data_IF_820412615221
#
_entry.id   IF_820412615221
#
_cell.length_a   1.000
_cell.length_b   1.000
_cell.length_c   1.000
_cell.angle_alpha   90.00
_cell.angle_beta   90.00
_cell.angle_gamma   90.00
#
_symmetry.space_group_name_H-M   'P 1'
#
loop_
_entity.id
_entity.type
_entity.pdbx_description
1 polymer ?
#
# COMPACT_ATOMS: atom_id res chain seq x y z
N UNK A 1 22.23 45.85 12.40
CA UNK A 1 22.25 44.63 12.08
C UNK A 1 23.19 44.74 10.81
N UNK A 2 24.29 43.63 10.54
CA UNK A 2 25.57 43.95 9.63
C UNK A 2 25.36 44.20 7.91
N UNK A 3 24.86 45.54 7.74
CA UNK A 3 24.70 45.65 6.12
C UNK A 3 26.15 45.93 5.09
N UNK A 4 25.59 45.13 4.08
CA UNK A 4 26.09 44.92 3.34
C UNK A 4 25.87 45.20 2.06
N UNK A 5 27.37 45.98 1.09
CA UNK A 5 27.17 46.30 -0.31
C UNK A 5 27.76 45.55 -1.64
N UNK A 6 27.61 45.45 -2.67
CA UNK A 6 28.15 45.16 -3.54
C UNK A 6 28.31 46.42 -5.02
N UNK A 7 29.53 45.31 -5.56
CA UNK A 7 29.89 46.45 -6.39
C UNK A 7 29.41 46.29 -8.02
N UNK A 8 28.66 46.25 -8.71
CA UNK A 8 27.98 46.10 -9.98
C UNK A 8 28.48 46.93 -11.20
N UNK A 9 29.58 46.80 -12.06
CA UNK A 9 30.42 47.52 -12.62
C UNK A 9 31.22 48.90 -11.99
N UNK A 10 30.03 49.88 -12.25
CA UNK A 10 30.97 51.31 -11.66
C UNK A 10 29.36 51.80 -10.29
N UNK A 11 28.68 51.05 -10.20
CA UNK A 11 27.77 51.29 -9.21
C UNK A 11 27.69 50.22 -8.11
N UNK A 12 27.35 51.40 -6.75
CA UNK A 12 27.33 50.18 -5.40
C UNK A 12 26.22 50.15 -5.07
N UNK A 13 25.73 49.10 -4.88
CA UNK A 13 24.32 48.53 -4.27
C UNK A 13 24.37 48.21 -2.81
N UNK A 14 23.01 48.50 -2.20
CA UNK A 14 22.89 48.40 -1.00
C UNK A 14 22.28 49.41 -0.15
N UNK A 15 21.63 49.53 0.89
CA UNK A 15 21.99 48.07 2.53
C UNK A 15 21.58 46.54 1.44
N UNK A 16 21.96 46.03 1.83
CA UNK A 16 21.66 44.40 2.17
C UNK A 16 22.03 43.45 3.06
N UNK A 17 21.04 43.16 3.59
CA UNK A 17 20.98 41.97 5.02
C UNK A 17 22.21 41.06 4.83
N UNK A 18 22.68 39.96 5.31
CA UNK A 18 23.62 38.98 4.94
C UNK A 18 22.92 37.75 4.11
N UNK A 19 21.56 38.24 4.41
CA UNK A 19 20.52 36.92 3.89
C UNK A 19 20.48 37.13 2.52
N UNK A 20 19.91 38.36 2.28
CA UNK A 20 19.68 39.33 1.02
C UNK A 20 20.61 39.12 0.37
N UNK A 21 22.18 38.92 0.78
CA UNK A 21 23.38 38.60 -0.38
C UNK A 21 23.33 37.69 -0.49
N UNK A 22 22.62 36.77 0.48
CA UNK A 22 22.81 34.89 -0.11
C UNK A 22 22.00 34.60 -1.03
N UNK A 23 20.62 35.47 -1.06
CA UNK A 23 19.77 35.09 -1.79
C UNK A 23 20.11 35.82 -3.41
N UNK A 24 20.49 36.60 -3.82
CA UNK A 24 21.30 37.03 -4.57
C UNK A 24 22.52 36.63 -5.26
N UNK A 25 23.18 36.04 -4.52
CA UNK A 25 23.83 35.10 -5.06
C UNK A 25 23.38 33.68 -5.46
N UNK A 26 22.16 33.30 -4.98
CA UNK A 26 21.46 31.90 -5.36
C UNK A 26 20.58 32.45 -6.32
N UNK A 27 20.30 33.19 -6.88
CA UNK A 27 19.47 33.83 -7.70
C UNK A 27 20.59 34.45 -8.99
N UNK A 28 21.89 34.29 -8.81
CA UNK A 28 22.56 34.37 -10.13
C UNK A 28 23.16 35.86 -9.82
N UNK A 29 22.72 36.70 -9.51
CA UNK A 29 23.00 38.29 -9.65
C UNK A 29 23.51 38.67 -9.13
N UNK A 30 24.91 37.75 -8.17
CA UNK A 30 26.32 38.49 -7.60
C UNK A 30 27.16 37.28 -8.29
N UNK A 31 27.88 37.37 -8.34
CA UNK A 31 29.01 35.96 -8.58
C UNK A 31 30.17 35.84 -7.32
N UNK A 32 31.10 34.58 -7.04
CA UNK A 32 32.11 34.29 -6.28
C UNK A 32 33.09 35.61 -6.20
N UNK A 33 33.12 36.14 -7.67
CA UNK A 33 34.41 37.51 -7.67
C UNK A 33 33.99 38.76 -7.53
N UNK A 34 32.67 38.75 -7.35
CA UNK A 34 31.95 39.89 -6.74
C UNK A 34 32.35 40.64 -5.99
N UNK A 35 32.74 41.82 -5.81
CA UNK A 35 33.73 42.79 -4.62
C UNK A 35 32.39 43.14 -4.20
N UNK A 36 32.47 42.96 -2.85
CA UNK A 36 31.31 42.91 -1.44
C UNK A 36 32.14 43.84 -0.14
N UNK A 37 31.29 44.67 0.27
CA UNK A 37 31.74 45.32 1.14
C UNK A 37 30.67 45.45 2.41
N UNK A 38 31.01 45.09 3.70
CA UNK A 38 30.26 45.26 4.50
C UNK A 38 30.19 47.34 5.08
N UNK A 39 29.35 47.55 5.91
CA UNK A 39 29.28 48.74 6.32
C UNK A 39 30.36 49.07 7.46
N UNK A 40 31.23 50.05 7.10
CA UNK A 40 31.93 50.63 8.37
C UNK A 40 33.38 49.88 7.38
N UNK A 41 33.43 49.15 7.03
CA UNK A 41 35.05 48.77 6.30
C UNK A 41 35.88 49.91 5.05
N UNK A 42 37.25 49.92 5.38
CA UNK A 42 37.70 50.46 4.09
C UNK A 42 37.33 50.12 3.10
N UNK A 43 37.89 48.76 2.75
CA UNK A 43 38.10 48.12 1.46
C UNK A 43 37.26 47.03 1.00
N UNK A 44 37.24 46.93 0.12
CA UNK A 44 36.20 45.69 -1.13
C UNK A 44 37.03 44.39 -0.91
N UNK A 45 36.17 43.61 -0.20
CA UNK A 45 36.81 41.86 -0.20
C UNK A 45 36.04 41.24 -1.54
N UNK A 46 36.51 40.07 -2.04
CA UNK A 46 35.48 39.29 -3.20
C UNK A 46 34.58 38.64 -2.22
N UNK A 47 32.84 37.86 -3.03
CA UNK A 47 32.24 37.51 -1.95
C UNK A 47 32.78 36.37 -1.55
N UNK A 48 33.54 35.28 -2.33
CA UNK A 48 33.91 33.75 -1.64
C UNK A 48 34.92 34.26 -0.73
N UNK A 49 35.45 35.05 -0.40
CA UNK A 49 36.78 35.20 0.78
C UNK A 49 35.40 35.88 1.94
N UNK A 50 34.67 36.38 2.13
CA UNK A 50 33.71 36.50 3.13
C UNK A 50 32.89 35.46 3.88
N UNK A 51 32.34 35.65 5.27
CA UNK A 51 31.71 34.59 5.93
C UNK A 51 29.94 34.17 5.38
N UNK A 52 29.92 35.13 3.94
CA UNK A 52 28.45 35.24 3.61
C UNK A 52 28.68 33.48 2.53
N UNK A 53 29.70 33.61 1.71
CA UNK A 53 30.08 32.14 0.80
C UNK A 53 30.22 31.11 1.62
N UNK A 54 29.56 30.50 2.89
CA UNK A 54 29.83 29.62 3.34
C UNK A 54 28.18 28.70 3.15
N UNK A 55 28.13 27.97 2.52
CA UNK A 55 27.55 27.46 1.76
C UNK A 55 26.32 26.79 2.90
N UNK A 56 25.24 27.14 3.64
CA UNK A 56 24.80 26.64 4.18
C UNK A 56 24.88 24.60 3.96
N UNK A 57 25.21 23.74 4.83
CA UNK A 57 25.69 22.28 3.97
C UNK A 57 24.73 21.62 3.80
N UNK A 58 24.02 21.60 2.83
CA UNK A 58 22.83 20.66 2.49
C UNK A 58 22.96 19.05 2.76
N UNK A 59 24.30 18.36 2.94
CA UNK A 59 24.57 17.21 2.99
C UNK A 59 23.77 17.07 4.73
N UNK A 60 24.08 17.83 5.45
CA UNK A 60 23.76 17.87 7.30
C UNK A 60 22.12 18.01 7.35
N UNK A 61 21.77 18.33 6.50
CA UNK A 61 20.00 18.71 6.69
C UNK A 61 19.31 17.53 6.23
N UNK A 62 19.75 16.83 4.67
CA UNK A 62 19.58 15.47 4.31
C UNK A 62 19.64 14.58 4.98
N UNK A 63 21.15 14.54 6.31
CA UNK A 63 21.44 13.43 6.59
C UNK A 63 20.28 13.59 8.01
N UNK A 64 20.41 14.60 8.48
CA UNK A 64 19.46 15.07 9.77
C UNK A 64 17.67 14.40 9.36
N UNK A 65 17.17 14.64 8.80
CA UNK A 65 16.19 14.48 7.80
C UNK A 65 15.84 13.03 7.55
N UNK A 66 16.82 12.35 7.25
CA UNK A 66 17.12 10.93 6.64
C UNK A 66 17.09 10.07 7.92
N UNK A 67 17.98 10.72 9.37
CA UNK A 67 18.05 9.84 10.50
C UNK A 67 16.67 10.00 11.14
N UNK A 68 15.80 11.05 11.01
CA UNK A 68 14.99 11.09 11.53
C UNK A 68 14.00 10.41 11.12
N UNK A 69 13.44 10.19 9.82
CA UNK A 69 12.38 9.42 9.19
C UNK A 69 12.99 8.12 9.57
N UNK A 70 14.33 7.93 9.25
CA UNK A 70 14.69 6.31 9.54
C UNK A 70 14.45 6.00 11.21
N UNK A 71 14.80 6.84 11.94
CA UNK A 71 14.54 6.73 13.44
C UNK A 71 12.51 6.34 13.53
N UNK A 72 12.03 7.52 13.31
CA UNK A 72 10.56 7.42 13.59
C UNK A 72 9.67 5.86 12.71
N UNK A 73 10.32 5.07 11.45
CA UNK A 73 10.07 4.26 10.78
C UNK A 73 10.64 3.02 11.49
N UNK A 74 11.88 3.03 12.49
CA UNK A 74 12.39 1.99 13.38
C UNK A 74 11.55 1.94 14.33
N UNK A 75 10.85 3.14 15.10
CA UNK A 75 10.00 2.68 16.44
C UNK A 75 8.63 2.80 15.85
N UNK A 76 8.28 2.84 14.46
CA UNK A 76 6.87 2.50 14.46
C UNK A 76 6.89 0.90 13.96
N UNK A 77 7.96 0.54 13.43
CA UNK A 77 7.88 -0.90 13.20
C UNK A 77 8.28 -1.69 14.44
N UNK A 78 8.44 -1.23 15.41
CA UNK A 78 8.65 -1.64 16.63
C UNK A 78 7.60 -1.64 17.77
N UNK A 79 6.75 -1.13 17.54
CA UNK A 79 5.43 -0.93 17.84
C UNK A 79 4.54 -1.95 17.51
N UNK A 80 4.35 -1.73 16.15
CA UNK A 80 3.54 -2.62 15.20
C UNK A 80 4.44 -4.46 15.47
N UNK A 81 5.70 -4.47 15.85
CA UNK A 81 6.00 -6.17 16.15
C UNK A 81 5.07 -6.09 17.22
N UNK A 82 5.13 -5.11 18.40
CA UNK A 82 5.04 -5.82 20.19
C UNK A 82 3.01 -5.77 19.75
N UNK A 83 2.39 -5.51 18.47
CA UNK A 83 0.51 -5.33 18.55
C UNK A 83 0.96 -7.04 17.69
N UNK A 84 1.97 -7.42 17.11
CA UNK A 84 1.71 -9.20 16.95
C UNK A 84 2.43 -10.33 17.70
N UNK A 85 3.08 -9.50 18.72
CA UNK A 85 3.68 -10.14 19.69
C UNK A 85 5.06 -10.57 19.42
N UNK A 86 5.22 -9.75 18.54
CA UNK A 86 7.27 -9.62 18.55
C UNK A 86 7.88 -8.90 18.91
N UNK A 87 9.27 -9.25 19.35
CA UNK A 87 10.32 -8.41 19.60
C UNK A 87 11.36 -8.03 18.87
N UNK A 88 11.99 -6.86 18.77
CA UNK A 88 12.89 -6.23 17.37
C UNK A 88 12.16 -5.57 16.34
N UNK A 89 12.85 -5.25 15.52
CA UNK A 89 12.98 -4.09 13.95
C UNK A 89 12.51 -5.22 13.05
N UNK A 90 11.76 -5.41 12.60
CA UNK A 90 11.04 -5.96 11.07
C UNK A 90 12.61 -6.33 10.12
N UNK A 91 12.97 -7.19 10.11
CA UNK A 91 14.22 -6.98 9.10
C UNK A 91 13.35 -7.53 7.49
N UNK A 92 12.91 -5.84 7.19
CA UNK A 92 12.56 -5.85 5.56
C UNK A 92 13.88 -6.09 4.57
N UNK A 93 13.43 -7.37 4.61
CA UNK A 93 14.55 -8.15 3.14
C UNK A 93 13.54 -7.37 1.97
N UNK A 94 13.02 -6.44 1.45
CA UNK A 94 12.59 -6.28 0.49
C UNK A 94 12.78 -6.56 -0.31
N UNK A 95 13.92 -6.23 -0.79
CA UNK A 95 14.99 -6.40 -2.21
C UNK A 95 15.16 -8.12 -2.47
N UNK A 96 15.02 -8.64 -1.57
CA UNK A 96 14.94 -10.37 -1.54
C UNK A 96 13.46 -10.83 -1.79
N UNK A 97 12.15 -10.31 -1.28
CA UNK A 97 10.89 -10.31 -1.52
C UNK A 97 10.37 -10.65 -3.23
N UNK A 98 11.47 -9.23 -3.60
CA UNK A 98 10.73 -8.73 -5.33
C UNK A 98 11.97 -9.31 -6.38
N UNK A 99 13.26 -10.19 -5.51
CA UNK A 99 14.93 -10.55 -6.55
C UNK A 99 14.10 -11.46 -7.74
N UNK A 100 12.78 -12.05 -7.59
CA UNK A 100 12.86 -13.07 -8.41
C UNK A 100 11.67 -12.54 -9.61
N UNK A 101 11.20 -11.28 -9.25
CA UNK A 101 10.45 -10.85 -10.46
C UNK A 101 11.26 -10.70 -11.88
N UNK A 102 12.57 -10.34 -11.72
CA UNK A 102 13.35 -9.84 -13.18
C UNK A 102 13.90 -11.24 -13.73
N UNK A 103 13.79 -12.17 -12.89
CA UNK A 103 14.68 -13.57 -13.22
C UNK A 103 13.71 -14.37 -14.44
N UNK A 104 14.35 -15.39 -15.19
CA UNK A 104 13.20 -16.22 -16.11
C UNK A 104 13.00 -17.48 -15.60
N UNK A 105 11.87 -17.58 -15.49
CA UNK A 105 11.11 -18.81 -15.21
C UNK A 105 10.56 -19.54 -16.00
N UNK A 106 10.52 -20.79 -15.91
CA UNK A 106 10.24 -21.90 -16.29
C UNK A 106 8.78 -22.01 -16.92
N UNK A 107 8.35 -22.99 -17.81
CA UNK A 107 6.64 -23.42 -18.03
C UNK A 107 6.24 -24.04 -16.21
N UNK A 108 7.34 -24.99 -16.70
CA UNK A 108 7.33 -25.95 -15.65
C UNK A 108 7.19 -25.75 -13.95
N UNK A 109 8.34 -24.16 -13.68
CA UNK A 109 7.90 -24.01 -12.34
C UNK A 109 6.16 -22.96 -12.16
N UNK A 110 5.69 -22.59 -13.21
CA UNK A 110 4.59 -21.94 -13.49
C UNK A 110 3.37 -22.82 -12.80
N UNK A 111 3.41 -24.16 -13.58
CA UNK A 111 2.95 -24.94 -13.63
C UNK A 111 2.86 -25.62 -12.39
N UNK A 112 4.14 -26.29 -11.34
CA UNK A 112 3.87 -26.11 -9.95
C UNK A 112 4.02 -25.48 -9.23
N UNK A 113 3.30 -24.45 -9.36
CA UNK A 113 2.89 -23.20 -8.34
C UNK A 113 1.40 -22.99 -8.86
N UNK A 114 0.41 -24.03 -9.60
CA UNK A 114 -0.91 -23.75 -9.80
C UNK A 114 -1.44 -25.40 -9.33
N UNK A 115 -0.65 -26.41 -9.10
CA UNK A 115 -1.32 -27.18 -8.70
C UNK A 115 -0.56 -27.37 -7.09
N UNK A 116 0.11 -26.13 -6.26
CA UNK A 116 0.31 -26.30 -4.82
C UNK A 116 -1.46 -26.22 -3.94
N UNK A 117 -1.13 -26.95 -2.79
CA UNK A 117 -2.45 -26.86 -2.26
C UNK A 117 -3.34 -28.13 -2.36
N UNK A 118 -2.56 -29.18 -3.10
CA UNK A 118 -3.12 -30.32 -3.43
C UNK A 118 -2.96 -31.43 -2.22
N UNK A 119 -3.48 -32.45 -2.15
CA UNK A 119 -3.11 -33.31 -1.36
C UNK A 119 -2.09 -34.00 -1.76
N UNK A 120 -1.01 -34.30 -2.75
CA UNK A 120 0.16 -34.22 -3.04
C UNK A 120 1.16 -33.24 -3.36
N UNK A 121 0.68 -32.02 -3.07
CA UNK A 121 1.62 -30.85 -3.11
C UNK A 121 2.11 -29.74 -2.07
N UNK A 122 1.38 -30.01 -1.08
CA UNK A 122 1.06 -29.35 0.33
C UNK A 122 2.34 -30.17 0.90
N UNK A 123 3.50 -29.55 1.46
CA UNK A 123 4.52 -29.91 1.88
C UNK A 123 4.21 -30.11 3.49
N UNK A 124 4.74 -31.51 3.97
CA UNK A 124 4.79 -31.62 5.32
C UNK A 124 5.05 -30.07 6.20
N UNK A 125 4.68 -30.21 7.43
CA UNK A 125 5.09 -29.28 8.25
C UNK A 125 6.37 -28.84 8.49
N UNK A 126 7.11 -29.89 8.69
CA UNK A 126 8.89 -30.07 8.68
C UNK A 126 9.08 -29.11 7.44
N UNK A 127 8.88 -28.97 6.10
CA UNK A 127 9.32 -28.69 5.00
C UNK A 127 9.29 -27.48 4.53
N UNK A 128 7.75 -27.14 5.03
CA UNK A 128 7.56 -25.37 4.71
C UNK A 128 8.54 -24.13 4.93
N UNK A 129 8.81 -23.80 4.25
CA UNK A 129 10.14 -22.72 3.81
C UNK A 129 9.75 -22.08 5.33
N UNK A 130 11.09 -21.49 5.97
CA UNK A 130 11.20 -20.22 6.96
C UNK A 130 11.51 -18.96 6.43
N UNK A 131 12.24 -18.83 5.27
CA UNK A 131 12.58 -17.59 4.67
C UNK A 131 11.79 -16.92 3.96
N UNK A 132 11.81 -15.44 3.48
CA UNK A 132 10.82 -15.35 3.16
C UNK A 132 10.31 -15.79 1.43
N UNK A 133 9.37 -15.95 1.03
CA UNK A 133 8.87 -16.33 -0.11
C UNK A 133 9.18 -15.11 -1.30
N UNK A 134 9.86 -15.64 -2.29
CA UNK A 134 10.04 -15.04 -3.71
C UNK A 134 9.12 -15.08 -4.72
N UNK A 135 7.71 -14.07 -4.58
CA UNK A 135 6.59 -13.22 -5.36
C UNK A 135 7.17 -13.37 -6.58
N UNK A 136 6.79 -13.69 -8.16
CA UNK A 136 6.95 -13.36 -9.42
C UNK A 136 5.99 -13.79 -9.97
N UNK A 137 5.08 -14.51 -10.30
CA UNK A 137 3.63 -14.85 -10.76
C UNK A 137 3.08 -13.27 -11.19
N UNK A 138 2.59 -12.80 -9.78
CA UNK A 138 1.81 -11.71 -9.91
C UNK A 138 2.28 -10.71 -10.93
N UNK A 139 3.35 -10.69 -11.21
CA UNK A 139 3.93 -9.05 -12.46
C UNK A 139 3.45 -10.01 -13.45
N UNK A 140 3.64 -11.50 -13.85
CA UNK A 140 3.36 -11.78 -15.32
C UNK A 140 1.77 -12.10 -15.59
N UNK A 141 1.04 -12.26 -14.29
CA UNK A 141 -0.56 -11.92 -14.35
C UNK A 141 -0.48 -9.96 -15.17
N UNK A 142 -0.57 -9.24 -13.52
CA UNK A 142 -0.30 -7.99 -14.33
C UNK A 142 -0.08 -7.86 -15.34
N UNK A 143 0.58 -8.29 -16.10
CA UNK A 143 1.30 -7.25 -17.73
C UNK A 143 0.42 -8.22 -18.56
N UNK A 144 -0.23 -9.70 -18.13
CA UNK A 144 -1.40 -10.38 -18.91
C UNK A 144 -2.73 -9.49 -19.15
N UNK A 145 -3.08 -9.08 -17.58
CA UNK A 145 -4.17 -8.04 -17.77
C UNK A 145 -4.25 -6.79 -17.89
N UNK A 146 -2.90 -6.19 -17.40
CA UNK A 146 -2.86 -4.91 -18.09
C UNK A 146 -2.69 -4.81 -20.38
N UNK A 147 -2.05 -5.70 -20.69
CA UNK A 147 -2.54 -5.92 -22.17
C UNK A 147 -3.50 -6.53 -22.87
N UNK A 148 -4.12 -7.06 -21.82
CA UNK A 148 -5.68 -7.54 -22.41
C UNK A 148 -6.76 -5.85 -21.96
N UNK A 149 -6.23 -5.40 -21.46
CA UNK A 149 -7.44 -4.04 -20.99
C UNK A 149 -6.72 -3.17 -22.17
N UNK A 150 -5.25 -3.00 -22.74
CA UNK A 150 -5.15 -2.53 -23.97
C UNK A 150 -5.13 -3.01 -25.04
N UNK A 151 -5.70 -3.93 -25.24
CA UNK A 151 -5.95 -4.54 -26.73
C UNK A 151 -7.65 -4.16 -25.94
N UNK A 152 -8.51 -4.18 -25.56
CA UNK A 152 -10.12 -4.00 -25.47
C UNK A 152 -10.06 -2.56 -25.62
N UNK A 153 -9.07 -1.68 -24.60
CA UNK A 153 -8.80 -0.25 -24.91
C UNK A 153 -8.77 0.34 -26.24
N UNK A 154 -7.82 -0.20 -27.46
CA UNK A 154 -7.37 -0.02 -28.81
C UNK A 154 -9.11 -0.18 -29.25
N UNK A 155 -9.27 -1.42 -29.68
CA UNK A 155 -10.78 -1.73 -29.98
C UNK A 155 -11.75 -0.84 -29.51
N UNK A 156 -12.41 -0.58 -28.23
CA UNK A 156 -12.58 0.50 -28.07
C UNK A 156 -12.96 1.79 -28.31
N UNK A 157 -11.86 2.43 -28.82
CA UNK A 157 -11.76 4.05 -29.03
C UNK A 157 -11.31 4.07 -30.28
N UNK A 158 -10.25 3.33 -30.63
CA UNK A 158 -9.95 2.99 -32.21
C UNK A 158 -10.74 2.90 -33.59
N UNK A 159 -11.22 1.79 -33.05
CA UNK A 159 -12.44 0.76 -33.94
C UNK A 159 -13.58 1.31 -33.31
N UNK A 160 -14.22 2.12 -32.42
CA UNK A 160 -15.27 2.34 -32.12
C UNK A 160 -16.42 0.88 -31.84
N UNK A 161 -15.77 0.20 -31.03
CA UNK A 161 -16.44 -1.12 -31.07
C UNK A 161 -16.70 -0.85 -29.37
N UNK A 162 -18.02 -0.48 -29.38
CA UNK A 162 -18.92 -0.31 -27.71
C UNK A 162 -19.10 -1.73 -26.85
N UNK A 163 -18.93 -2.57 -28.20
CA UNK A 163 -18.86 -4.19 -27.20
C UNK A 163 -17.55 -3.96 -26.64
N UNK A 164 -16.69 -3.57 -26.52
CA UNK A 164 -15.42 -3.93 -25.81
C UNK A 164 -15.48 -3.61 -24.49
N UNK A 165 -16.47 -2.14 -24.28
CA UNK A 165 -16.22 -1.56 -23.18
C UNK A 165 -16.63 -2.28 -21.36
N UNK A 166 -17.54 -3.43 -21.91
CA UNK A 166 -17.75 -4.17 -20.84
C UNK A 166 -16.59 -5.07 -20.14
N UNK A 167 -15.73 -5.39 -21.28
CA UNK A 167 -14.30 -6.00 -20.97
C UNK A 167 -13.47 -5.36 -20.26
N UNK A 168 -13.64 -3.89 -20.64
CA UNK A 168 -12.61 -2.42 -20.47
C UNK A 168 -12.75 -2.69 -18.80
N UNK A 169 -14.21 -2.37 -18.64
CA UNK A 169 -14.58 -2.32 -17.22
C UNK A 169 -14.05 -3.68 -16.36
N UNK A 170 -14.50 -4.58 -16.87
CA UNK A 170 -13.78 -5.57 -15.99
C UNK A 170 -12.46 -5.81 -15.67
N UNK A 171 -12.06 -5.50 -16.50
CA UNK A 171 -10.84 -6.01 -16.86
C UNK A 171 -9.80 -4.95 -16.07
N UNK A 172 -10.21 -3.98 -16.27
CA UNK A 172 -9.19 -2.29 -15.28
C UNK A 172 -9.58 -2.99 -13.97
N UNK A 173 -10.94 -3.31 -13.50
CA UNK A 173 -11.24 -3.42 -12.22
C UNK A 173 -10.38 -4.33 -11.62
N UNK A 174 -9.85 -5.48 -12.56
CA UNK A 174 -9.75 -6.56 -11.73
C UNK A 174 -7.78 -6.62 -11.82
N UNK A 175 -7.02 -5.85 -12.72
CA UNK A 175 -5.90 -5.77 -12.65
C UNK A 175 -4.92 -5.66 -11.58
N UNK A 176 -5.73 -5.10 -11.24
CA UNK A 176 -4.52 -4.91 -10.09
C UNK A 176 -5.04 -5.52 -8.39
N UNK A 177 -5.99 -5.66 -8.22
CA UNK A 177 -6.90 -6.66 -6.96
C UNK A 177 -6.56 -8.06 -7.29
N UNK A 178 -6.31 -8.37 -8.48
CA UNK A 178 -6.37 -9.84 -9.24
C UNK A 178 -4.51 -10.19 -9.04
N UNK A 179 -4.30 -9.40 -9.21
CA UNK A 179 -2.50 -9.81 -9.26
C UNK A 179 -1.93 -9.67 -7.94
N UNK A 180 -2.34 -8.33 -6.99
CA UNK A 180 -2.12 -8.38 -5.55
C UNK A 180 -2.46 -9.74 -4.61
N UNK A 181 -4.01 -10.10 -5.41
CA UNK A 181 -4.25 -11.77 -4.64
C UNK A 181 -3.47 -12.63 -5.35
N UNK A 182 -2.71 -12.74 -6.05
CA UNK A 182 -1.36 -13.63 -6.65
C UNK A 182 -0.28 -13.20 -5.78
N UNK A 183 -0.06 -11.88 -5.85
CA UNK A 183 0.79 -12.13 -4.30
C UNK A 183 1.28 -12.58 -2.95
N UNK A 184 -0.08 -12.35 -2.69
CA UNK A 184 -0.40 -13.01 -1.52
C UNK A 184 -0.37 -14.94 -1.41
N UNK A 185 -0.75 -14.99 -2.54
CA UNK A 185 -0.85 -16.74 -3.28
C UNK A 185 0.54 -17.38 -2.95
N UNK A 186 1.68 -16.71 -3.89
CA UNK A 186 2.70 -16.48 -3.85
C UNK A 186 3.55 -16.68 -2.32
N UNK A 187 2.95 -15.76 -1.72
CA UNK A 187 3.77 -15.48 -0.33
C UNK A 187 2.78 -15.89 1.04
N UNK A 188 2.00 -17.21 0.39
CA UNK A 188 1.41 -18.04 1.59
C UNK A 188 3.04 -19.57 1.57
N UNK A 189 3.96 -19.31 2.26
CA UNK A 189 4.56 -19.75 2.39
C UNK A 189 4.37 -21.34 2.62
N UNK A 190 3.37 -21.85 3.38
CA UNK A 190 2.69 -23.37 3.93
C UNK A 190 2.04 -23.71 2.61
N UNK A 191 1.80 -22.97 1.82
CA UNK A 191 1.16 -23.45 0.38
C UNK A 191 0.09 -24.72 0.42
N UNK A 192 -0.71 -24.56 1.22
CA UNK A 192 -1.71 -25.26 1.83
C UNK A 192 -3.37 -25.17 1.26
N UNK A 193 -3.18 -23.43 0.85
CA UNK A 193 -4.76 -23.91 0.44
C UNK A 193 -4.45 -23.45 -1.24
N UNK A 194 -5.30 -24.45 -1.81
CA UNK A 194 -5.34 -24.09 -3.28
C UNK A 194 -5.96 -23.40 -4.08
N UNK A 195 -5.09 -23.16 -5.67
CA UNK A 195 -5.63 -21.99 -6.51
C UNK A 195 -7.07 -21.90 -6.58
N UNK A 196 -7.66 -22.88 -6.52
CA UNK A 196 -9.30 -23.26 -6.69
C UNK A 196 -9.33 -22.88 -5.26
N UNK A 197 -9.36 -22.96 -4.39
CA UNK A 197 -9.99 -22.43 -3.01
C UNK A 197 -10.06 -20.64 -2.76
N UNK A 198 -8.90 -20.53 -3.52
CA UNK A 198 -8.42 -18.92 -3.50
C UNK A 198 -9.12 -18.41 -4.65
N UNK A 199 -9.16 -18.81 -6.08
CA UNK A 199 -10.83 -18.51 -6.45
C UNK A 199 -12.10 -18.38 -6.23
N UNK A 200 -12.49 -19.25 -5.53
CA UNK A 200 -13.86 -19.40 -5.30
C UNK A 200 -13.94 -18.28 -3.89
N UNK A 201 -12.74 -17.93 -3.03
CA UNK A 201 -12.82 -16.80 -1.96
C UNK A 201 -12.29 -15.39 -2.71
N UNK A 202 -12.15 -15.09 -3.39
CA UNK A 202 -12.20 -13.86 -4.25
C UNK A 202 -13.61 -13.69 -5.19
N UNK A 203 -14.29 -14.57 -6.20
CA UNK A 203 -15.41 -14.85 -6.60
C UNK A 203 -16.76 -14.60 -5.51
N UNK A 204 -16.99 -15.78 -5.09
CA UNK A 204 -17.86 -15.96 -4.40
C UNK A 204 -17.74 -15.25 -2.83
N UNK A 205 -16.93 -15.23 -1.93
CA UNK A 205 -16.53 -14.78 -0.86
C UNK A 205 -16.02 -13.00 -0.83
N UNK A 206 -15.99 -12.50 -1.68
CA UNK A 206 -16.07 -11.25 -2.22
C UNK A 206 -17.45 -10.68 -2.72
N UNK A 207 -17.85 -11.09 -3.67
CA UNK A 207 -19.32 -10.95 -3.79
C UNK A 207 -20.04 -10.91 -2.63
N UNK A 208 -20.43 -12.11 -1.62
CA UNK A 208 -20.90 -12.40 -0.12
C UNK A 208 -20.69 -11.25 0.75
N UNK A 209 -19.34 -10.75 0.71
CA UNK A 209 -18.60 -10.02 1.59
C UNK A 209 -19.67 -8.08 1.14
N UNK A 210 -19.55 -8.12 -0.12
CA UNK A 210 -20.46 -7.04 -0.51
C UNK A 210 -22.04 -6.85 -0.27
N UNK A 211 -22.58 -8.29 -0.37
CA UNK A 211 -24.35 -8.57 -0.11
C UNK A 211 -24.00 -8.18 1.97
N UNK A 212 -23.33 -9.00 2.63
CA UNK A 212 -23.18 -8.58 3.59
C UNK A 212 -23.16 -7.40 4.52
N UNK A 213 -21.97 -6.32 3.59
CA UNK A 213 -22.36 -4.95 3.77
C UNK A 213 -23.50 -4.20 2.97
N UNK A 214 -23.93 -4.82 2.17
CA UNK A 214 -25.33 -4.39 1.93
C UNK A 214 -26.58 -4.41 2.91
N UNK A 215 -26.39 -5.20 3.52
CA UNK A 215 -27.24 -5.79 4.33
C UNK A 215 -27.39 -4.93 5.56
N UNK A 216 -25.91 -4.40 6.10
CA UNK A 216 -25.70 -4.17 7.71
C UNK A 216 -26.02 -2.56 7.16
N UNK A 217 -25.77 -1.64 5.68
CA UNK A 217 -26.50 -0.54 5.43
C UNK A 217 -27.96 -0.27 5.53
N UNK A 218 -29.01 -1.90 5.08
CA UNK A 218 -30.10 -1.25 5.12
C UNK A 218 -30.71 -1.32 6.54
N UNK A 219 -29.76 -2.02 7.88
CA UNK A 219 -30.18 -1.45 8.98
C UNK A 219 -29.64 0.08 9.53
N UNK A 220 -28.43 0.07 9.08
CA UNK A 220 -27.85 1.73 9.39
C UNK A 220 -27.52 2.32 8.45
N UNK A 221 -28.14 2.85 7.63
CA UNK A 221 -28.36 3.44 6.45
C UNK A 221 -27.33 4.97 6.69
N UNK A 222 -26.25 5.30 5.44
CA UNK A 222 -25.77 6.23 5.41
C UNK A 222 -26.20 7.19 4.31
N UNK A 223 -26.17 8.83 4.34
CA UNK A 223 -27.16 9.24 3.05
C UNK A 223 -25.83 10.11 2.58
N UNK A 224 -25.35 10.43 3.46
CA UNK A 224 -24.05 11.56 3.17
C UNK A 224 -23.18 11.03 3.47
N UNK A 225 -21.76 11.21 3.04
CA UNK A 225 -20.46 10.95 3.05
C UNK A 225 -19.77 12.18 4.18
N UNK A 226 -20.29 12.36 5.08
CA UNK A 226 -19.60 13.15 6.22
C UNK A 226 -18.36 12.64 6.72
N UNK A 227 -17.57 13.22 7.85
CA UNK A 227 -16.51 12.53 8.72
C UNK A 227 -17.52 11.41 9.53
N UNK A 228 -18.84 11.33 9.75
CA UNK A 228 -19.38 10.68 10.67
C UNK A 228 -19.72 9.32 9.61
N UNK A 229 -20.43 9.84 8.28
CA UNK A 229 -20.60 8.83 7.54
C UNK A 229 -19.28 8.07 6.57
N UNK A 230 -18.24 8.46 6.42
CA UNK A 230 -17.18 7.63 6.33
C UNK A 230 -16.83 6.76 7.46
N UNK A 231 -16.74 7.25 9.11
CA UNK A 231 -16.73 6.13 9.64
C UNK A 231 -17.34 4.78 9.81
N UNK A 232 -18.84 5.21 9.45
CA UNK A 232 -19.62 4.03 9.53
C UNK A 232 -19.65 3.62 8.41
N UNK A 233 -19.31 3.78 7.08
CA UNK A 233 -18.82 3.16 5.82
C UNK A 233 -17.83 2.38 6.05
N UNK A 234 -16.66 3.01 6.71
CA UNK A 234 -15.63 2.08 7.46
C UNK A 234 -15.68 0.98 7.80
N UNK A 235 -16.58 1.47 9.22
CA UNK A 235 -17.18 -0.23 10.03
C UNK A 235 -17.91 -0.98 9.39
N UNK A 236 -18.78 -0.58 8.80
CA UNK A 236 -19.29 -1.80 7.85
C UNK A 236 -19.55 -2.62 7.09
N UNK A 237 -18.69 -1.78 5.99
CA UNK A 237 -17.74 -2.13 5.08
C UNK A 237 -16.27 -3.96 5.43
N UNK A 238 -15.78 -3.28 6.41
CA UNK A 238 -14.93 -4.12 7.32
C UNK A 238 -15.18 -5.21 8.02
N UNK A 239 -16.49 -5.49 8.63
CA UNK A 239 -17.33 -5.82 9.55
C UNK A 239 -17.88 -7.28 8.43
N UNK A 240 -18.60 -6.31 7.43
CA UNK A 240 -18.96 -7.29 5.94
C UNK A 240 -18.27 -8.21 5.74
N UNK A 241 -16.91 -7.94 5.59
CA UNK A 241 -15.54 -8.67 5.18
C UNK A 241 -15.13 -9.54 5.90
N UNK A 242 -15.19 -9.21 7.73
CA UNK A 242 -14.92 -9.83 8.36
C UNK A 242 -16.12 -11.29 9.07
N UNK A 243 -16.94 -11.03 8.47
CA UNK A 243 -18.32 -12.23 8.85
C UNK A 243 -17.61 -13.18 7.48
N UNK A 244 -17.61 -12.85 6.44
CA UNK A 244 -17.20 -13.73 5.13
C UNK A 244 -15.42 -14.30 5.97
N UNK A 245 -15.08 -13.71 6.14
CA UNK A 245 -12.97 -14.08 6.36
C UNK A 245 -13.29 -15.06 7.27
N UNK A 246 -14.04 -14.66 8.50
CA UNK A 246 -14.29 -15.65 9.81
C UNK A 246 -15.05 -16.93 9.55
N UNK A 247 -16.04 -16.99 8.28
CA UNK A 247 -16.63 -18.03 7.95
C UNK A 247 -15.37 -19.32 6.80
N UNK A 248 -14.56 -18.70 6.47
CA UNK A 248 -13.67 -19.28 5.35
C UNK A 248 -12.31 -19.85 6.57
N UNK A 249 -12.02 -19.07 7.26
CA UNK A 249 -10.87 -19.69 7.98
C UNK A 249 -11.68 -20.52 8.97
N UNK A 250 -12.71 -20.61 9.92
CA UNK A 250 -13.74 -22.00 9.90
C UNK A 250 -13.62 -22.73 9.24
N UNK A 251 -14.34 -23.04 8.00
CA UNK A 251 -14.36 -23.85 6.85
C UNK A 251 -13.00 -24.47 6.42
N UNK A 252 -12.05 -24.28 6.68
CA UNK A 252 -10.48 -24.38 5.99
C UNK A 252 -9.73 -24.74 7.07
N UNK A 253 -10.21 -24.75 8.51
CA UNK A 253 -9.48 -24.98 9.30
C UNK A 253 -8.27 -24.56 9.57
N UNK A 254 -7.45 -23.53 9.23
CA UNK A 254 -6.48 -22.73 9.00
C UNK A 254 -5.74 -22.84 9.92
N UNK A 255 -4.29 -23.24 10.10
CA UNK A 255 -3.44 -22.54 11.21
C UNK A 255 -2.68 -21.81 11.12
N UNK A 256 -1.97 -21.27 10.20
CA UNK A 256 -1.00 -20.27 9.78
C UNK A 256 -1.56 -18.65 9.70
N UNK A 257 -1.04 -17.59 10.09
CA UNK A 257 -0.93 -16.70 9.85
C UNK A 257 -1.10 -16.44 8.24
N UNK A 258 -0.41 -16.90 7.83
CA UNK A 258 -0.06 -16.74 6.26
C UNK A 258 -1.65 -17.07 5.86
N UNK A 259 -1.75 -17.56 6.32
CA UNK A 259 -3.53 -18.77 5.55
C UNK A 259 -4.41 -17.32 5.92
N UNK A 260 -4.48 -16.77 7.36
CA UNK A 260 -5.49 -15.62 7.17
C UNK A 260 -5.03 -14.45 6.31
N UNK A 261 -3.89 -14.04 6.34
CA UNK A 261 -3.41 -13.20 5.02
C UNK A 261 -3.97 -13.38 3.74
N UNK A 262 -4.00 -14.55 3.32
CA UNK A 262 -4.19 -14.91 1.91
C UNK A 262 -5.58 -14.78 1.76
N UNK A 263 -6.67 -15.66 2.61
CA UNK A 263 -8.09 -15.82 2.53
C UNK A 263 -8.59 -14.20 2.72
N UNK A 264 -7.92 -13.22 3.66
CA UNK A 264 -8.21 -11.87 3.63
C UNK A 264 -7.82 -11.05 2.04
N UNK A 265 -7.39 -11.40 2.04
CA UNK A 265 -6.22 -11.07 0.41
C UNK A 265 -7.73 -11.48 -0.37
N UNK A 266 -8.01 -12.71 -0.68
CA UNK A 266 -8.80 -13.26 -1.87
C UNK A 266 -10.18 -12.54 -1.72
N UNK A 267 -10.72 -12.34 -0.36
CA UNK A 267 -12.13 -12.12 -0.07
C UNK A 267 -12.10 -10.45 -0.47
N UNK A 268 -10.87 -9.28 0.09
CA UNK A 268 -10.58 -7.86 -0.01
C UNK A 268 -10.71 -7.21 -1.73
N UNK A 269 -9.63 -8.56 -2.41
CA UNK A 269 -9.43 -8.46 -3.74
C UNK A 269 -10.73 -8.68 -4.59
N UNK A 270 -11.64 -9.82 -4.26
CA UNK A 270 -12.93 -9.66 -5.09
C UNK A 270 -13.78 -8.13 -4.81
N UNK A 271 -13.80 -7.93 -3.23
CA UNK A 271 -15.18 -7.00 -3.03
C UNK A 271 -14.44 -5.84 -3.75
N UNK A 272 -13.27 -5.51 -3.96
CA UNK A 272 -12.26 -4.20 -4.70
C UNK A 272 -12.52 -4.38 -6.38
N UNK A 273 -12.40 -5.39 -6.94
CA UNK A 273 -12.95 -5.70 -8.18
C UNK A 273 -14.39 -5.57 -8.81
N UNK A 274 -15.22 -6.08 -8.02
CA UNK A 274 -16.53 -5.97 -7.88
C UNK A 274 -17.34 -4.64 -8.10
N UNK A 275 -16.85 -4.06 -6.45
CA UNK A 275 -17.24 -2.72 -6.18
C UNK A 275 -16.44 -1.64 -7.46
N UNK A 276 -15.06 -2.00 -7.83
CA UNK A 276 -14.53 -0.59 -8.95
C UNK A 276 -15.62 -0.93 -9.83
N UNK A 277 -16.00 -1.96 -10.49
CA UNK A 277 -16.40 -2.42 -11.74
C UNK A 277 -17.45 -1.68 -11.76
N UNK A 278 -18.69 -1.66 -10.80
CA UNK A 278 -19.96 -0.99 -10.20
C UNK A 278 -19.45 0.53 -10.49
N UNK A 279 -18.25 1.12 -9.38
CA UNK A 279 -18.31 2.78 -9.94
C UNK A 279 -17.69 2.76 -11.01
N UNK A 280 -16.99 2.69 -11.41
CA UNK A 280 -16.80 2.83 -13.34
C UNK A 280 -17.61 2.68 -14.47
N UNK A 281 -18.67 1.43 -14.23
CA UNK A 281 -19.82 1.39 -14.57
C UNK A 281 -21.00 3.02 -14.61
N UNK A 282 -20.99 2.86 -13.42
CA UNK A 282 -22.19 4.22 -12.56
C UNK A 282 -21.59 5.46 -13.50
N UNK A 283 -20.35 5.88 -12.92
CA UNK A 283 -19.03 7.16 -13.49
C UNK A 283 -19.88 7.20 -14.91
N UNK A 284 -19.53 6.48 -16.01
CA UNK A 284 -19.51 6.13 -17.24
C UNK A 284 -21.15 6.76 -17.47
N UNK A 285 -22.16 6.02 -16.99
CA UNK A 285 -23.52 6.41 -17.54
C UNK A 285 -23.61 7.74 -16.83
N UNK A 286 -23.02 8.29 -16.06
CA UNK A 286 -23.25 9.77 -15.65
C UNK A 286 -22.24 10.88 -16.43
N UNK A 287 -21.32 10.20 -16.58
CA UNK A 287 -20.34 11.06 -17.10
C UNK A 287 -19.63 10.78 -18.30
N UNK A 288 -19.88 9.90 -18.98
CA UNK A 288 -19.44 9.60 -20.50
C UNK A 288 -17.96 8.45 -20.26
N UNK A 289 -17.44 8.15 -21.34
CA UNK A 289 -16.71 6.91 -21.45
C UNK A 289 -14.88 7.77 -20.64
N UNK A 290 -15.19 8.79 -20.88
CA UNK A 290 -13.32 9.56 -20.76
C UNK A 290 -13.54 9.53 -18.65
N UNK A 291 -14.57 9.83 -18.43
CA UNK A 291 -14.71 9.63 -16.73
C UNK A 291 -14.77 7.94 -16.50
N UNK A 292 -14.98 7.16 -16.89
CA UNK A 292 -15.47 5.85 -17.29
C UNK A 292 -14.06 5.31 -17.03
N UNK A 293 -12.95 6.02 -17.50
CA UNK A 293 -11.54 5.31 -17.79
C UNK A 293 -10.75 6.09 -16.75
N UNK A 294 -10.84 7.62 -16.58
CA UNK A 294 -10.46 7.64 -15.63
C UNK A 294 -10.69 7.08 -14.07
N UNK A 295 -11.81 7.15 -13.70
CA UNK A 295 -12.24 6.39 -12.39
C UNK A 295 -11.65 5.07 -12.68
N UNK A 296 -11.34 3.85 -13.58
CA UNK A 296 -10.68 3.05 -13.59
C UNK A 296 -8.78 3.14 -12.96
N UNK A 297 -8.46 3.95 -13.80
CA UNK A 297 -6.89 4.17 -13.62
C UNK A 297 -7.11 4.69 -12.13
N UNK A 298 -7.84 5.55 -11.38
CA UNK A 298 -7.99 5.95 -10.38
C UNK A 298 -7.92 4.82 -9.47
N UNK A 299 -8.98 3.73 -9.39
CA UNK A 299 -9.39 2.60 -9.35
C UNK A 299 -8.43 1.43 -8.74
N UNK A 300 -7.85 0.98 -10.28
CA UNK A 300 -6.63 0.47 -10.22
C UNK A 300 -5.19 1.00 -9.29
N UNK A 301 -4.82 1.97 -9.24
CA UNK A 301 -3.74 2.60 -8.51
C UNK A 301 -3.83 2.70 -7.18
N UNK A 302 -4.93 2.90 -6.64
CA UNK A 302 -5.50 3.12 -5.65
C UNK A 302 -6.07 2.22 -4.43
N UNK A 303 -6.37 0.82 -5.51
CA UNK A 303 -6.63 -0.78 -5.10
C UNK A 303 -5.11 -1.55 -4.28
N UNK A 304 -3.96 -0.96 -4.56
CA UNK A 304 -2.58 -0.93 -4.05
C UNK A 304 -2.69 -0.87 -2.56
N UNK A 305 -3.19 -0.24 -1.95
CA UNK A 305 -3.23 -0.38 -0.39
C UNK A 305 -5.09 -0.01 0.50
N UNK A 306 -5.70 -0.34 -0.96
CA UNK A 306 -7.08 -0.46 -0.29
C UNK A 306 -7.56 -1.77 0.18
N UNK A 307 -8.93 -2.40 -0.29
CA UNK A 307 -9.53 -3.69 0.69
C UNK A 307 -8.78 -4.84 0.57
N UNK A 308 -7.98 -5.03 -0.56
CA UNK A 308 -7.24 -6.23 -0.66
C UNK A 308 -6.51 -6.31 0.81
N UNK A 309 -5.56 -5.07 1.09
CA UNK A 309 -4.46 -5.07 2.36
C UNK A 309 -5.43 -5.15 3.49
N UNK A 310 -6.10 -4.56 3.52
CA UNK A 310 -7.10 -4.21 4.53
C UNK A 310 -7.81 -5.43 5.01
N UNK A 311 -8.43 -6.35 4.18
CA UNK A 311 -8.74 -7.69 4.66
C UNK A 311 -7.49 -8.51 4.73
N UNK A 312 -6.40 -8.61 3.98
CA UNK A 312 -5.50 -9.36 4.63
C UNK A 312 -5.15 -9.12 5.65
N UNK A 313 -4.73 -7.91 6.68
CA UNK A 313 -4.60 -7.50 8.04
C UNK A 313 -5.66 -8.17 8.80
N UNK A 314 -7.36 -8.51 8.43
CA UNK A 314 -7.78 -8.62 9.34
C UNK A 314 -8.05 -10.42 9.16
N UNK A 315 -7.68 -11.08 8.19
CA UNK A 315 -7.31 -12.28 8.14
C UNK A 315 -6.41 -12.71 8.79
N UNK A 316 -4.99 -12.10 8.94
CA UNK A 316 -4.11 -12.30 9.34
C UNK A 316 -4.21 -12.18 11.19
N UNK A 317 -4.76 -11.13 11.16
CA UNK A 317 -4.78 -10.61 12.91
C UNK A 317 -6.19 -11.86 13.32
N UNK A 318 -7.09 -12.55 13.17
CA UNK A 318 -7.83 -13.24 13.53
C UNK A 318 -6.93 -14.73 13.63
N UNK A 319 -6.72 -15.21 12.37
CA UNK A 319 -5.66 -16.30 12.96
C UNK A 319 -4.25 -16.50 13.99
N UNK A 320 -4.08 -15.23 13.90
CA UNK A 320 -2.87 -14.75 14.43
C UNK A 320 -3.45 -15.49 16.45
N UNK A 321 -4.35 -14.89 16.75
CA UNK A 321 -5.50 -15.28 17.97
C UNK A 321 -5.93 -16.19 17.91
N UNK A 322 -5.99 -16.81 17.01
CA UNK A 322 -7.43 -18.21 16.95
C UNK A 322 -5.35 -19.34 17.28
N UNK A 323 -5.15 -19.16 16.65
CA UNK A 323 -3.32 -20.07 16.69
C UNK A 323 -4.16 -21.46 15.92
N UNK A 324 -3.83 -22.22 16.25
CA UNK A 324 -3.82 -24.16 15.72
C UNK A 324 -4.88 -24.34 16.03
N UNK A 325 -5.97 -23.52 17.47
CA UNK A 325 -7.12 -24.17 17.11
C UNK A 325 -8.15 -24.08 16.76
N UNK A 326 -9.53 -24.66 16.82
CA UNK A 326 -11.02 -24.31 15.78
C UNK A 326 -11.35 -22.85 16.41
N UNK A 327 -11.74 -22.19 15.38
CA UNK A 327 -12.22 -20.61 15.74
C UNK A 327 -13.55 -20.53 16.62
N UNK A 328 -13.34 -20.00 17.97
CA UNK A 328 -14.17 -19.89 18.53
C UNK A 328 -14.77 -17.93 19.06
N UNK A 329 -15.90 -18.01 19.26
CA UNK A 329 -15.93 -16.43 20.03
C UNK A 329 -15.03 -15.35 20.21
N UNK A 330 -14.43 -16.17 21.35
CA UNK A 330 -14.00 -15.41 22.36
C UNK A 330 -12.65 -14.85 21.42
N UNK A 331 -12.14 -15.62 20.36
CA UNK A 331 -10.87 -14.62 19.17
C UNK A 331 -11.84 -13.51 18.69
N UNK A 332 -13.32 -13.22 18.44
CA UNK A 332 -13.35 -11.83 18.05
C UNK A 332 -13.71 -11.04 18.68
N UNK A 333 -13.72 -11.54 19.80
CA UNK A 333 -13.32 -10.64 21.61
C UNK A 333 -12.35 -10.27 22.04
N UNK A 334 -10.70 -11.02 21.52
CA UNK A 334 -9.68 -10.83 22.01
C UNK A 334 -9.56 -9.64 22.24
N UNK A 335 -8.94 -8.92 22.83
CA UNK A 335 -8.15 -7.35 22.67
C UNK A 335 -6.79 -7.33 21.91
N UNK A 336 -6.00 -8.06 21.65
CA UNK A 336 -5.09 -8.39 20.43
C UNK A 336 -5.62 -8.19 19.08
N UNK A 337 -6.77 -8.89 18.88
CA UNK A 337 -7.50 -9.13 17.44
C UNK A 337 -8.33 -7.70 16.95
N UNK A 338 -8.98 -7.16 18.26
CA UNK A 338 -9.95 -5.87 18.16
C UNK A 338 -8.84 -4.64 17.79
N UNK A 339 -7.59 -4.71 18.15
CA UNK A 339 -6.63 -3.56 17.97
C UNK A 339 -6.14 -3.89 16.94
N UNK A 340 -5.95 -5.10 15.86
CA UNK A 340 -5.60 -5.39 14.77
C UNK A 340 -6.29 -4.91 13.91
N UNK A 341 -7.75 -5.26 14.43
CA UNK A 341 -8.91 -5.11 13.26
C UNK A 341 -9.52 -3.96 13.22
N UNK A 342 -9.22 -2.60 14.31
CA UNK A 342 -9.20 -1.34 14.30
C UNK A 342 -8.41 -0.69 13.21
N UNK A 343 -7.35 -1.03 12.80
CA UNK A 343 -6.30 -0.43 11.88
C UNK A 343 -7.04 -0.19 10.27
N UNK A 344 -8.11 -1.44 9.70
CA UNK A 344 -8.18 -1.48 8.40
C UNK A 344 -9.46 -0.76 8.40
N UNK A 345 -10.44 -0.49 9.49
CA UNK A 345 -11.60 0.03 10.11
C UNK A 345 -11.60 2.03 9.39
N UNK A 346 -10.01 2.27 10.60
CA UNK A 346 -9.61 3.35 10.93
C UNK A 346 -9.20 3.57 9.04
N UNK A 347 -7.78 2.93 9.10
CA UNK A 347 -7.70 3.68 7.68
C UNK A 347 -8.55 3.39 6.36
N UNK A 348 -9.61 2.74 6.58
CA UNK A 348 -10.82 3.03 6.13
C UNK A 348 -12.22 4.17 5.65
N UNK A 349 -11.52 4.62 7.03
CA UNK A 349 -12.20 5.59 7.42
C UNK A 349 -11.86 7.02 6.91
N UNK A 350 -10.47 6.62 7.20
CA UNK A 350 -10.14 8.34 6.56
C UNK A 350 -9.70 8.23 5.30
N UNK A 351 -9.37 7.09 4.74
CA UNK A 351 -9.45 7.13 3.26
C UNK A 351 -10.57 7.75 2.37
N UNK A 352 -12.09 7.66 3.11
CA UNK A 352 -13.52 7.68 2.60
C UNK A 352 -13.79 9.20 3.10
N UNK A 353 -12.99 9.63 4.12
CA UNK A 353 -13.16 11.06 5.11
C UNK A 353 -12.87 12.69 4.10
N UNK A 354 -13.65 13.39 3.91
CA UNK A 354 -13.98 14.81 3.17
C UNK A 354 -12.84 15.31 3.61
N UNK A 355 -11.16 14.82 3.57
CA UNK A 355 -10.41 15.80 4.26
C UNK A 355 -9.82 16.49 3.09
N UNK A 356 -10.32 17.45 2.20
CA UNK A 356 -9.67 18.42 1.08
C UNK A 356 -7.82 18.72 1.35
N UNK A 357 -7.84 19.32 2.40
CA UNK A 357 -6.05 19.70 2.58
C UNK A 357 -5.13 18.85 2.25
N UNK A 358 -5.31 17.48 2.58
CA UNK A 358 -4.59 16.69 2.14
C UNK A 358 -4.50 15.92 0.85
N UNK A 359 -5.22 16.35 0.09
CA UNK A 359 -5.75 15.64 -1.28
C UNK A 359 -5.19 15.99 -2.17
N UNK A 360 -4.05 17.29 -2.06
CA UNK A 360 -3.06 17.35 -3.33
C UNK A 360 -1.60 15.96 -3.61
N UNK A 361 -1.75 15.88 -4.89
CA UNK A 361 -0.72 14.87 -5.38
C UNK A 361 -1.35 13.71 -4.76
N UNK A 362 -2.74 12.86 -4.20
CA UNK A 362 -3.13 11.84 -3.78
C UNK A 362 -2.08 11.82 -2.67
N UNK A 363 -1.60 12.40 -1.77
CA UNK A 363 -0.70 12.25 -0.75
C UNK A 363 -1.31 11.92 0.03
N UNK A 364 -2.32 12.48 0.95
CA UNK A 364 -2.94 10.96 2.15
C UNK A 364 -2.95 9.87 1.74
N UNK A 365 -3.43 9.08 0.43
CA UNK A 365 -3.80 8.25 0.30
C UNK A 365 -2.61 6.87 -0.22
N UNK A 366 -1.14 7.93 -0.64
CA UNK A 366 0.06 7.48 -0.32
C UNK A 366 0.43 7.05 1.05
N UNK A 367 0.69 8.03 1.69
CA UNK A 367 0.63 7.81 3.50
C UNK A 367 -0.50 6.79 3.65
N UNK A 368 -1.48 6.98 3.73
CA UNK A 368 -2.01 5.30 3.66
C UNK A 368 -1.70 3.94 3.69
N UNK A 369 -1.46 4.37 2.27
CA UNK A 369 -0.86 2.86 1.80
C UNK A 369 0.04 2.34 2.39
N UNK A 370 1.11 3.27 2.55
CA UNK A 370 2.29 2.91 3.15
C UNK A 370 2.45 2.11 4.34
N UNK A 371 1.17 2.92 5.14
CA UNK A 371 0.89 2.34 6.69
C UNK A 371 0.17 1.07 6.96
N UNK A 372 -0.33 0.51 5.74
CA UNK A 372 -1.10 -0.55 5.39
C UNK A 372 -0.28 -1.35 5.19
N UNK A 373 0.66 -1.31 4.23
CA UNK A 373 2.30 -1.91 3.46
C UNK A 373 2.80 -2.48 4.99
N UNK A 374 3.17 -1.73 5.62
CA UNK A 374 4.02 -2.16 7.11
C UNK A 374 2.95 -3.28 7.82
N UNK A 375 1.99 -2.61 8.20
CA UNK A 375 1.27 -3.98 8.66
C UNK A 375 1.49 -5.45 7.94
N UNK A 376 1.57 -4.98 6.47
CA UNK A 376 1.33 -6.43 5.75
C UNK A 376 2.54 -7.21 6.45
N UNK A 377 3.31 -6.44 5.84
CA UNK A 377 4.95 -7.26 6.45
C UNK A 377 5.43 -7.38 7.89
N UNK A 378 4.76 -6.65 8.41
CA UNK A 378 4.65 -7.13 9.59
C UNK A 378 4.34 -8.66 9.72
N UNK A 379 2.71 -8.62 9.59
CA UNK A 379 1.99 -9.85 9.79
C UNK A 379 2.85 -10.77 8.87
N UNK A 380 3.14 -10.56 7.67
CA UNK A 380 4.41 -11.67 6.68
C UNK A 380 5.23 -12.21 7.92
N UNK A 381 6.13 -11.46 8.23
CA UNK A 381 7.09 -12.10 9.58
C UNK A 381 6.84 -12.50 10.65
N UNK A 382 5.31 -12.03 10.92
CA UNK A 382 5.67 -12.72 12.28
C UNK A 382 4.94 -14.28 11.88
N UNK A 383 3.71 -14.26 10.31
CA UNK A 383 3.60 -15.71 9.80
C UNK A 383 4.96 -16.62 9.36
N UNK A 384 6.42 -15.98 9.44
CA UNK A 384 7.46 -16.87 8.87
C UNK A 384 7.97 -17.20 10.27
N UNK A 385 8.09 -16.13 11.62
CA UNK A 385 8.42 -16.58 12.67
C UNK A 385 7.71 -17.38 13.25
N UNK A 386 6.14 -17.96 13.02
CA UNK A 386 5.60 -18.85 13.65
C UNK A 386 5.93 -20.09 13.16
N UNK A 387 6.08 -20.47 11.77
CA UNK A 387 6.57 -21.54 11.19
C UNK A 387 7.87 -22.00 11.44
N UNK A 388 8.69 -20.88 11.94
CA UNK A 388 10.53 -21.36 12.04
C UNK A 388 10.34 -21.63 13.82
N UNK A 389 9.10 -21.19 14.43
CA UNK A 389 8.64 -21.61 15.88
C UNK A 389 8.59 -22.95 16.10
N UNK A 390 7.76 -23.40 15.39
CA UNK A 390 7.22 -24.92 14.75
C UNK A 390 8.23 -25.73 14.39
N UNK A 391 9.25 -25.58 13.67
CA UNK A 391 10.76 -26.11 13.44
C UNK A 391 11.08 -26.31 14.33
N UNK A 392 11.36 -26.05 15.82
CA UNK A 392 12.75 -25.28 16.33
C UNK A 392 11.39 -26.67 17.53
N UNK A 393 10.75 -27.40 17.58
CA UNK A 393 10.03 -28.23 18.80
C UNK A 393 9.99 -29.28 18.09
#
# INVERSE_FOLDING_TARGET
MAEWYFADHEEVRGPYTPEEMKSLRQEEIIGEGTPVKQEGDMNWSLFYQTDLSAVPNRQAGRAGFSNQVKGAFLHTTARINEMVGEKGNIDLQLKDVFSAVMEKHTREERELLFIAGTSVTTPPEEDIPTSWPKPWLFSRVFLVLALTFLMLYVAAFSFYNMNALPGLIFIGAFTVPFSLLIFFWETNAPRNISIVEVVKMFFVGGVASIVATLFFFSVFPVYELTVGGAIVVGVMEEVGKLVIIAYFIHQLKVKYILNGLLIGAAIGAGFAAFESAGYAFNIGLAFGETALIQNIFDRAWLSIGGHVVWAGITGAALVLVKGAGPLAQKHLTDPAFLKLFAVPVVLHSLWNMPIYFFDFFYFRYLVLIVIAWIFIFTLMNAGLKQISRQHSI
#
